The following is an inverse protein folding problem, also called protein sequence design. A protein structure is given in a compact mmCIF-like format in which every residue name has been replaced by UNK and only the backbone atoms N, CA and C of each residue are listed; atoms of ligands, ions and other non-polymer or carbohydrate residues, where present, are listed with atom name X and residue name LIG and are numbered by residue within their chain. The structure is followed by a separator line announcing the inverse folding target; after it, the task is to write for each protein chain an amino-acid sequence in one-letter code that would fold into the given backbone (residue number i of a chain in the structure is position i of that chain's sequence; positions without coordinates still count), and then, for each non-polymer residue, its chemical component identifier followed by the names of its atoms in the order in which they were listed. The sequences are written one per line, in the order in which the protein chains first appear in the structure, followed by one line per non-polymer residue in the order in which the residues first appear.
data_IF_348750419481
#
_entry.id   IF_348750419481
#
_cell.length_a   1.000
_cell.length_b   1.000
_cell.length_c   1.000
_cell.angle_alpha   90.00
_cell.angle_beta   90.00
_cell.angle_gamma   90.00
#
_symmetry.space_group_name_H-M   'P 1'
#
loop_
_entity.id
_entity.type
_entity.pdbx_description
1 polymer ?
#
# COMPACT_ATOMS: atom_id res chain seq x y z
N UNK A 1 14.32 -1.60 17.96
CA UNK A 1 13.63 -0.43 17.31
C UNK A 1 12.87 -0.61 16.10
N UNK A 2 11.40 -1.05 16.31
CA UNK A 2 10.55 -1.38 15.28
C UNK A 2 10.88 -0.66 13.68
N UNK A 3 11.44 -1.26 12.66
CA UNK A 3 11.98 -0.37 11.81
C UNK A 3 10.93 0.31 11.18
N UNK A 4 9.63 0.29 11.18
CA UNK A 4 8.09 0.60 10.78
C UNK A 4 8.37 2.47 11.16
N UNK A 5 7.78 2.72 9.64
CA UNK A 5 7.97 4.05 9.47
C UNK A 5 6.63 5.11 9.47
N UNK A 6 5.78 3.68 8.95
CA UNK A 6 4.40 4.41 8.76
C UNK A 6 3.33 3.61 8.93
N UNK A 7 2.45 3.21 9.39
CA UNK A 7 1.00 2.28 9.52
C UNK A 7 0.35 3.26 10.29
N UNK A 8 -0.89 2.77 8.96
CA UNK A 8 -2.36 3.17 8.88
C UNK A 8 -3.32 2.52 8.49
N UNK A 9 -4.52 2.64 8.60
CA UNK A 9 -5.43 1.98 8.10
C UNK A 9 -6.55 2.28 6.85
N UNK A 10 -6.26 2.45 5.88
CA UNK A 10 -7.02 2.77 4.35
C UNK A 10 -8.40 2.17 3.95
N UNK A 11 -8.74 3.15 3.74
CA UNK A 11 -10.40 2.50 2.87
C UNK A 11 -10.69 3.16 1.67
N UNK A 12 -10.57 1.96 0.41
CA UNK A 12 -9.96 2.14 -0.96
C UNK A 12 -12.12 3.08 -1.10
N UNK A 13 -11.70 4.06 -1.50
CA UNK A 13 -12.80 5.29 -1.91
C UNK A 13 -13.27 5.15 -3.30
N UNK A 14 -12.26 4.77 -4.48
CA UNK A 14 -12.73 4.93 -5.52
C UNK A 14 -11.23 4.12 -6.00
N UNK A 15 -11.52 3.77 -7.62
CA UNK A 15 -10.61 2.62 -8.66
C UNK A 15 -10.54 2.92 -9.67
N UNK A 16 -9.67 3.22 -10.40
CA UNK A 16 -9.48 3.74 -11.53
C UNK A 16 -10.73 4.88 -12.27
N UNK A 17 -10.45 6.33 -11.69
CA UNK A 17 -10.95 7.66 -11.72
C UNK A 17 -11.07 8.07 -13.18
N UNK A 18 -9.91 7.80 -13.66
CA UNK A 18 -9.79 7.71 -15.48
C UNK A 18 -9.98 7.24 -16.05
N UNK A 19 -11.15 6.00 -15.83
CA UNK A 19 -10.80 4.56 -16.39
C UNK A 19 -9.68 3.40 -16.58
N UNK A 20 -10.03 2.69 -16.25
CA UNK A 20 -9.07 1.51 -16.64
C UNK A 20 -7.85 1.18 -17.74
N UNK A 21 -7.11 1.76 -17.42
CA UNK A 21 -6.26 1.99 -18.74
C UNK A 21 -5.64 0.51 -19.04
N UNK A 22 -4.89 -0.04 -17.87
CA UNK A 22 -4.33 -1.52 -18.00
C UNK A 22 -5.00 -2.92 -17.15
N UNK A 23 -4.92 -3.63 -17.79
CA UNK A 23 -5.80 -5.02 -17.39
C UNK A 23 -5.18 -5.14 -16.27
N UNK A 24 -3.64 -5.40 -15.69
CA UNK A 24 -3.83 -6.22 -14.87
C UNK A 24 -2.84 -4.84 -13.71
N UNK A 25 -3.22 -3.84 -13.57
CA UNK A 25 -2.86 -2.59 -13.08
C UNK A 25 -3.98 -1.96 -12.45
N UNK A 26 -4.61 -1.69 -11.32
CA UNK A 26 -5.78 -1.08 -10.94
C UNK A 26 -5.14 0.41 -9.94
N UNK A 27 -5.30 1.44 -10.54
CA UNK A 27 -5.09 2.68 -9.40
C UNK A 27 -5.87 3.01 -8.71
N UNK A 28 -5.91 2.84 -7.24
CA UNK A 28 -6.58 2.70 -5.89
C UNK A 28 -6.41 4.18 -5.62
N UNK A 29 -7.76 4.75 -5.03
CA UNK A 29 -7.50 6.11 -4.12
C UNK A 29 -8.32 5.53 -2.69
N UNK A 30 -7.55 5.76 -1.99
CA UNK A 30 -7.70 4.78 -1.06
C UNK A 30 -7.64 6.43 0.59
N UNK A 31 -8.56 6.47 1.48
CA UNK A 31 -8.57 7.26 2.12
C UNK A 31 -7.95 7.40 3.73
N UNK A 32 -7.63 7.48 4.56
CA UNK A 32 -6.90 7.33 5.68
C UNK A 32 -8.45 7.51 6.95
N UNK A 33 -8.34 6.32 7.79
CA UNK A 33 -9.33 6.43 8.77
C UNK A 33 -8.99 7.28 9.76
N UNK A 34 -7.65 7.28 10.45
CA UNK A 34 -7.00 7.91 11.49
C UNK A 34 -6.81 9.27 11.07
N UNK A 35 -5.88 9.77 10.09
CA UNK A 35 -5.42 11.15 9.90
C UNK A 35 -6.02 11.73 9.16
N UNK A 36 -7.34 11.64 8.33
CA UNK A 36 -7.61 12.06 6.86
C UNK A 36 -6.61 12.17 5.66
N UNK A 37 -5.85 11.42 5.28
CA UNK A 37 -4.27 11.17 4.30
C UNK A 37 -5.26 10.72 3.16
N UNK A 38 -4.95 10.91 2.26
CA UNK A 38 -5.45 10.51 0.59
C UNK A 38 -3.89 9.59 0.03
N UNK A 39 -4.72 8.55 0.14
CA UNK A 39 -3.60 7.60 -0.80
C UNK A 39 -3.82 7.16 -2.34
N UNK A 40 -2.72 7.86 -2.69
CA UNK A 40 -3.16 6.96 -4.48
C UNK A 40 -2.05 5.28 -4.39
N UNK A 41 -2.40 4.45 -5.14
CA UNK A 41 -1.55 3.55 -4.90
C UNK A 41 -2.03 2.61 -6.14
N UNK A 42 -1.04 2.42 -7.08
CA UNK A 42 -1.03 1.73 -8.09
C UNK A 42 -0.84 -0.16 -8.22
N UNK A 43 -2.04 -0.72 -7.57
CA UNK A 43 -1.53 -2.02 -7.26
C UNK A 43 -1.84 -3.09 -8.79
N UNK A 44 -0.88 -4.01 -8.43
CA UNK A 44 -1.52 -5.09 -9.47
C UNK A 44 -2.65 -6.12 -9.20
N UNK A 45 -4.21 -5.82 -9.88
CA UNK A 45 -5.38 -6.39 -9.29
C UNK A 45 -5.15 -8.14 -9.85
N UNK A 46 -4.25 -8.38 -10.74
CA UNK A 46 -4.36 -9.50 -10.81
C UNK A 46 -3.72 -10.52 -9.86
N UNK A 47 -2.75 -10.38 -9.05
CA UNK A 47 -2.17 -11.01 -7.71
C UNK A 47 -2.93 -10.73 -6.40
N UNK A 48 -3.57 -9.65 -6.29
CA UNK A 48 -4.10 -8.94 -5.31
C UNK A 48 -5.75 -8.39 -5.55
N UNK A 49 -6.37 -9.01 -5.80
CA UNK A 49 -7.62 -8.47 -6.47
C UNK A 49 -8.70 -7.58 -5.32
N UNK A 50 -8.92 -6.26 -5.51
CA UNK A 50 -9.42 -5.52 -3.94
C UNK A 50 -10.70 -4.89 -4.53
N UNK A 51 -11.70 -4.18 -3.68
CA UNK A 51 -12.75 -4.25 -4.51
C UNK A 51 -13.31 -2.48 -3.85
N UNK A 52 -14.07 -2.06 -4.11
CA UNK A 52 -14.07 -0.67 -3.45
C UNK A 52 -15.19 -0.93 -2.61
N UNK A 53 -14.48 -0.52 -1.38
CA UNK A 53 -14.92 0.06 0.01
C UNK A 53 -14.35 -1.42 0.95
N UNK A 54 -13.10 -2.13 0.10
CA UNK A 54 -12.37 -2.71 1.35
C UNK A 54 -11.44 -1.90 1.74
N UNK A 55 -11.35 -2.06 2.96
CA UNK A 55 -10.12 -1.79 4.21
C UNK A 55 -9.17 -2.70 3.94
N UNK A 56 -7.80 -2.08 3.92
CA UNK A 56 -6.65 -2.54 4.34
C UNK A 56 -5.90 -2.03 5.31
N UNK A 57 -4.87 -2.86 6.03
CA UNK A 57 -3.24 -2.17 6.24
C UNK A 57 -2.52 -1.75 5.82
N UNK A 58 -1.82 -0.33 5.86
CA UNK A 58 -0.70 -0.49 4.67
C UNK A 58 0.45 0.26 6.04
N UNK A 59 1.58 -0.81 5.72
CA UNK A 59 2.61 -0.83 6.53
C UNK A 59 4.05 -0.22 5.89
N UNK A 60 4.75 0.47 5.83
CA UNK A 60 6.09 1.01 5.17
C UNK A 60 7.16 0.60 6.22
N UNK A 61 7.79 -0.18 5.85
CA UNK A 61 9.17 0.03 7.00
C UNK A 61 10.23 0.21 6.03
N UNK A 62 11.58 0.48 7.04
CA UNK A 62 12.63 0.40 6.14
C UNK A 62 13.67 -0.69 6.25
N UNK A 63 12.95 -1.68 7.13
CA UNK A 63 13.38 -2.95 6.76
C UNK A 63 12.67 -4.32 6.98
N UNK A 64 12.72 -5.38 6.83
CA UNK A 64 12.14 -6.33 7.18
C UNK A 64 12.46 -7.04 8.59
N UNK A 65 13.86 -6.58 9.02
CA UNK A 65 14.46 -7.61 10.03
C UNK A 65 13.33 -6.56 11.32
N UNK A 66 12.61 -7.26 12.05
CA UNK A 66 12.38 -6.81 13.57
C UNK A 66 13.40 -6.22 14.37
N UNK A 67 14.62 -6.43 14.38
CA UNK A 67 15.62 -5.98 14.94
C UNK A 67 16.46 -4.69 14.72
N UNK A 68 15.52 -4.26 13.43
CA UNK A 68 15.62 -2.62 12.85
C UNK A 68 17.35 -2.32 12.43
N UNK A 69 17.97 -3.60 11.92
CA UNK A 69 19.10 -3.81 11.12
C UNK A 69 18.39 -3.76 9.61
N UNK A 70 19.13 -2.74 8.74
CA UNK A 70 19.26 -2.70 7.29
C UNK A 70 19.57 -4.24 6.74
N UNK A 71 18.96 -4.89 6.11
CA UNK A 71 19.57 -6.01 5.60
C UNK A 71 20.72 -5.52 4.71
N UNK A 72 21.73 -6.33 4.76
CA UNK A 72 23.27 -5.88 4.06
C UNK A 72 22.69 -5.94 2.61
N UNK A 73 22.48 -5.15 1.85
CA UNK A 73 22.95 -5.84 0.69
C UNK A 73 24.18 -6.73 0.20
N UNK A 74 24.29 -8.12 0.39
CA UNK A 74 24.98 -9.06 0.38
C UNK A 74 25.02 -9.37 -1.64
N UNK A 75 25.57 -7.96 -1.80
CA UNK A 75 26.00 -8.24 -3.66
C UNK A 75 27.04 -9.12 -4.05
N UNK A 76 26.20 -10.16 -4.42
CA UNK A 76 26.52 -11.30 -5.24
C UNK A 76 27.72 -10.95 -6.27
#
# INVERSE_FOLDING_TARGET
MSGILFEDIFNVKDMDPEGKKFDRVSRLHCESESFKMDLILDINSWLYPMELGDKFRLVLATTLHEDGTAGKLDVL
#
